data_IF_690153096932
#
_entry.id   IF_690153096932
#
_cell.length_a   1.000
_cell.length_b   1.000
_cell.length_c   1.000
_cell.angle_alpha   90.00
_cell.angle_beta   90.00
_cell.angle_gamma   90.00
#
_symmetry.space_group_name_H-M   'P 1'
#
loop_
_entity.id
_entity.type
_entity.pdbx_description
1 polymer ?
#
# COMPACT_ATOMS: atom_id res chain seq x y z
N UNK A 1 1.84 -16.55 -3.91
CA UNK A 1 0.03 -16.26 -3.25
C UNK A 1 -0.76 -17.27 -3.26
N UNK A 2 -1.85 -17.66 -2.14
CA UNK A 2 -2.28 -18.95 -2.07
C UNK A 2 -3.40 -18.84 -2.89
N UNK A 3 -3.36 -19.95 -3.88
CA UNK A 3 -4.52 -20.35 -5.37
C UNK A 3 -4.86 -21.09 -5.13
N UNK A 4 -6.36 -21.27 -5.14
CA UNK A 4 -7.21 -22.47 -5.47
C UNK A 4 -7.95 -22.68 -6.95
N UNK A 5 -7.53 -23.63 -7.54
CA UNK A 5 -8.05 -24.70 -8.51
C UNK A 5 -9.50 -25.17 -8.30
N UNK A 6 -10.82 -25.09 -8.94
CA UNK A 6 -12.03 -25.63 -9.32
C UNK A 6 -11.85 -26.28 -10.66
N UNK A 7 -12.27 -27.57 -10.51
CA UNK A 7 -12.80 -28.22 -11.90
C UNK A 7 -14.24 -28.79 -11.17
N UNK A 8 -15.03 -28.85 -13.17
CA UNK A 8 -16.47 -29.68 -12.62
C UNK A 8 -16.43 -31.29 -13.60
N UNK A 9 -15.30 -31.08 -14.20
CA UNK A 9 -15.21 -32.07 -15.94
C UNK A 9 -13.52 -32.88 -15.00
N UNK A 10 -13.84 -34.13 -15.83
CA UNK A 10 -12.55 -34.89 -15.87
C UNK A 10 -11.44 -34.73 -16.75
N UNK A 11 -11.69 -34.00 -17.89
CA UNK A 11 -10.88 -32.66 -18.41
C UNK A 11 -10.18 -31.96 -17.84
N UNK A 12 -11.23 -31.15 -17.46
CA UNK A 12 -10.90 -30.24 -16.40
C UNK A 12 -10.01 -30.29 -15.18
N UNK A 13 -9.93 -32.09 -14.75
CA UNK A 13 -9.41 -32.30 -13.73
C UNK A 13 -7.72 -32.54 -14.13
N UNK A 14 -7.59 -32.77 -15.54
CA UNK A 14 -5.99 -33.04 -16.10
C UNK A 14 -5.70 -31.42 -16.56
N UNK A 15 -6.16 -30.62 -16.84
CA UNK A 15 -6.11 -29.25 -16.84
C UNK A 15 -5.64 -28.95 -15.67
N UNK A 16 -6.46 -28.74 -14.70
CA UNK A 16 -5.98 -28.52 -13.29
C UNK A 16 -4.52 -29.00 -12.81
N UNK A 17 -4.05 -30.15 -12.77
CA UNK A 17 -2.89 -30.77 -12.17
C UNK A 17 -2.28 -29.96 -13.24
N UNK A 18 -1.78 -30.01 -14.83
CA UNK A 18 -0.97 -29.13 -15.26
C UNK A 18 -0.90 -27.50 -15.41
N UNK A 19 -2.11 -27.03 -14.89
CA UNK A 19 -2.13 -25.51 -13.73
C UNK A 19 -1.36 -26.04 -12.41
N UNK A 20 -1.30 -26.50 -11.69
CA UNK A 20 -0.88 -26.90 -10.29
C UNK A 20 0.73 -27.12 -10.49
N UNK A 21 1.58 -27.94 -11.59
CA UNK A 21 2.26 -28.07 -11.93
C UNK A 21 3.34 -26.95 -12.37
N UNK A 22 2.25 -25.44 -12.83
CA UNK A 22 2.88 -24.41 -12.73
C UNK A 22 2.68 -23.73 -12.13
N UNK A 23 2.40 -23.44 -11.35
CA UNK A 23 1.94 -23.13 -9.74
C UNK A 23 2.20 -23.25 -8.74
N UNK A 24 3.33 -23.72 -7.85
CA UNK A 24 3.41 -24.85 -7.20
C UNK A 24 2.86 -24.48 -5.67
N UNK A 25 2.32 -23.09 -5.44
CA UNK A 25 1.84 -23.07 -3.88
C UNK A 25 0.27 -22.68 -4.40
N UNK A 26 -0.46 -23.53 -5.76
CA UNK A 26 -1.62 -23.78 -5.71
C UNK A 26 -2.07 -25.13 -5.20
N UNK A 27 -3.65 -25.23 -5.09
CA UNK A 27 -3.90 -26.48 -4.38
C UNK A 27 -5.31 -26.83 -5.42
N UNK A 28 -5.94 -27.71 -5.92
CA UNK A 28 -6.91 -28.60 -6.64
C UNK A 28 -8.01 -28.34 -5.12
N UNK A 29 -9.30 -27.72 -5.39
CA UNK A 29 -10.23 -28.76 -4.69
C UNK A 29 -10.85 -29.74 -5.06
N UNK A 30 -10.40 -30.58 -4.10
CA UNK A 30 -11.23 -31.95 -4.48
C UNK A 30 -12.53 -32.62 -3.51
N UNK A 31 -12.68 -31.35 -3.32
CA UNK A 31 -13.95 -31.45 -1.65
C UNK A 31 -15.64 -31.51 -3.17
N UNK A 32 -16.43 -32.96 -2.34
CA UNK A 32 -17.46 -33.02 -2.90
C UNK A 32 -18.67 -32.45 -3.06
N UNK A 33 -18.60 -30.97 -3.11
CA UNK A 33 -19.68 -29.83 -2.72
C UNK A 33 -19.98 -29.36 -4.14
N UNK A 34 -21.46 -28.62 -4.46
CA UNK A 34 -21.06 -28.39 -4.94
C UNK A 34 -20.81 -26.95 -5.61
N UNK A 35 -20.32 -26.54 -6.74
CA UNK A 35 -19.47 -25.35 -7.66
C UNK A 35 -19.92 -23.77 -6.71
N UNK A 36 -21.21 -23.90 -6.36
CA UNK A 36 -21.09 -22.48 -5.60
C UNK A 36 -21.05 -22.25 -4.35
N UNK A 37 -21.26 -23.62 -3.52
CA UNK A 37 -20.57 -23.62 -1.94
C UNK A 37 -19.30 -23.48 -2.42
N UNK A 38 -18.33 -24.21 -3.17
CA UNK A 38 -17.14 -24.48 -3.01
C UNK A 38 -16.39 -22.92 -3.41
N UNK A 39 -16.86 -22.11 -4.20
CA UNK A 39 -16.48 -20.53 -4.58
C UNK A 39 -16.57 -19.78 -3.02
N UNK A 40 -17.95 -20.33 -2.77
CA UNK A 40 -18.51 -19.38 -1.25
C UNK A 40 -17.40 -19.42 -0.18
N UNK A 41 -17.13 -20.83 0.19
CA UNK A 41 -16.56 -20.96 1.13
C UNK A 41 -15.01 -20.62 0.77
N UNK A 42 -14.85 -20.76 -0.63
CA UNK A 42 -13.04 -20.18 -0.86
C UNK A 42 -12.38 -18.37 -0.81
N UNK A 43 -13.99 -18.27 -1.02
CA UNK A 43 -13.89 -16.83 -0.87
C UNK A 43 -13.43 -16.04 0.33
N UNK A 44 -14.04 -16.81 1.61
CA UNK A 44 -13.96 -16.57 2.87
C UNK A 44 -12.68 -16.39 3.43
N UNK A 45 -11.51 -17.82 2.78
CA UNK A 45 -10.31 -18.12 3.31
C UNK A 45 -9.28 -17.52 2.87
N UNK A 46 -9.18 -16.08 2.63
CA UNK A 46 -8.53 -14.77 2.51
C UNK A 46 -7.24 -15.69 1.39
N UNK A 47 -7.98 -16.16 0.60
CA UNK A 47 -7.08 -16.64 -1.03
C UNK A 47 -6.82 -15.42 -1.83
N UNK A 48 -5.19 -15.32 -2.56
CA UNK A 48 -4.83 -14.42 -3.18
C UNK A 48 -5.96 -14.31 -4.93
N UNK A 49 -6.23 -15.68 -5.18
CA UNK A 49 -6.63 -16.22 -6.52
C UNK A 49 -7.97 -17.88 -6.83
N UNK A 50 -8.67 -17.00 -7.14
CA UNK A 50 -9.49 -18.41 -7.91
C UNK A 50 -9.37 -18.87 -8.80
N UNK A 51 -9.08 -20.33 -9.27
CA UNK A 51 -9.00 -20.46 -10.86
C UNK A 51 -9.95 -21.72 -11.05
N UNK A 52 -10.89 -21.22 -11.98
CA UNK A 52 -12.00 -21.77 -12.32
C UNK A 52 -11.97 -22.14 -13.81
N UNK A 53 -11.81 -23.74 -13.72
CA UNK A 53 -11.60 -24.52 -15.15
C UNK A 53 -13.21 -24.39 -15.70
N UNK A 54 -14.11 -24.17 -15.83
CA UNK A 54 -15.83 -24.24 -16.35
C UNK A 54 -16.00 -22.78 -17.16
N UNK A 55 -17.21 -22.61 -17.48
CA UNK A 55 -18.30 -22.03 -18.23
C UNK A 55 -17.85 -20.85 -17.68
N UNK A 56 -17.58 -19.72 -17.97
CA UNK A 56 -17.61 -18.00 -17.40
C UNK A 56 -19.04 -18.24 -16.66
N UNK A 57 -19.99 -17.73 -17.76
CA UNK A 57 -21.36 -18.08 -17.00
C UNK A 57 -21.88 -18.65 -15.63
N UNK A 58 -21.39 -19.99 -15.69
CA UNK A 58 -21.23 -20.42 -14.06
C UNK A 58 -20.45 -19.76 -12.78
N UNK A 59 -19.48 -19.26 -13.43
CA UNK A 59 -18.74 -18.34 -12.12
C UNK A 59 -19.01 -16.75 -11.95
N UNK A 60 -19.50 -16.80 -13.25
CA UNK A 60 -20.21 -15.44 -12.95
C UNK A 60 -21.48 -15.20 -11.95
N UNK A 61 -22.25 -16.14 -12.13
CA UNK A 61 -23.44 -16.59 -10.81
C UNK A 61 -23.34 -16.76 -9.43
N UNK A 62 -21.73 -17.66 -9.99
CA UNK A 62 -21.53 -17.86 -8.18
C UNK A 62 -21.00 -17.19 -7.44
N UNK A 63 -19.90 -16.05 -8.01
CA UNK A 63 -18.82 -14.71 -7.84
C UNK A 63 -19.84 -13.37 -7.45
N UNK A 64 -21.02 -13.36 -7.85
CA UNK A 64 -22.09 -12.52 -8.33
C UNK A 64 -22.54 -11.37 -6.93
N UNK A 65 -22.96 -12.65 -5.73
CA UNK A 65 -23.40 -11.91 -4.23
C UNK A 65 -22.37 -11.57 -3.43
N UNK A 66 -21.09 -12.05 -4.17
CA UNK A 66 -20.16 -12.32 -2.97
C UNK A 66 -18.33 -10.80 -3.33
N UNK A 67 -19.29 -10.84 -4.47
CA UNK A 67 -18.33 -9.81 -5.28
C UNK A 67 -18.49 -8.16 -4.24
N UNK A 68 -16.96 -7.66 -3.56
CA UNK A 68 -17.51 -6.32 -2.60
C UNK A 68 -16.96 -5.12 -2.38
N UNK A 69 -15.57 -5.95 -3.11
CA UNK A 69 -14.59 -4.57 -2.91
C UNK A 69 -13.24 -5.16 -3.71
N UNK A 70 -13.18 -4.36 -4.84
CA UNK A 70 -11.84 -4.50 -5.42
C UNK A 70 -10.68 -4.96 -4.88
N UNK A 71 -10.12 -4.00 -3.79
CA UNK A 71 -9.05 -4.04 -3.01
C UNK A 71 -9.22 -5.24 -1.90
N UNK A 72 -9.88 -6.07 -2.24
CA UNK A 72 -9.83 -7.28 -1.26
C UNK A 72 -10.45 -8.57 -1.57
N UNK A 73 -11.17 -8.46 -2.71
CA UNK A 73 -11.91 -9.68 -3.54
C UNK A 73 -10.84 -10.55 -4.14
N UNK A 74 -10.71 -11.60 -4.45
CA UNK A 74 -9.29 -12.59 -4.71
C UNK A 74 -10.02 -12.11 -6.67
N UNK A 75 -8.37 -12.15 -6.90
CA UNK A 75 -8.63 -12.36 -8.59
C UNK A 75 -9.14 -13.39 -8.52
N UNK A 76 -10.32 -14.05 -9.79
CA UNK A 76 -10.88 -15.13 -10.63
C UNK A 76 -10.64 -15.12 -11.98
N UNK A 77 -9.48 -16.19 -11.88
CA UNK A 77 -9.49 -16.69 -13.57
C UNK A 77 -10.87 -17.68 -14.06
N UNK A 78 -10.89 -17.45 -15.00
CA UNK A 78 -11.71 -18.64 -15.88
C UNK A 78 -10.61 -19.17 -17.31
N UNK A 79 -10.85 -20.63 -16.40
CA UNK A 79 -10.09 -21.11 -18.14
C UNK A 79 -11.26 -22.36 -18.85
N UNK A 80 -10.97 -21.95 -20.05
CA UNK A 80 -11.50 -23.49 -20.75
C UNK A 80 -11.26 -25.00 -20.61
N UNK A 81 -11.97 -25.62 -20.51
CA UNK A 81 -11.50 -27.25 -20.77
C UNK A 81 -10.29 -27.35 -21.03
N UNK A 82 -9.98 -27.02 -22.73
CA UNK A 82 -8.90 -27.08 -23.21
C UNK A 82 -7.82 -26.46 -23.06
N UNK A 83 -7.89 -25.33 -22.28
CA UNK A 83 -6.99 -24.24 -21.57
C UNK A 83 -6.19 -23.69 -22.91
N UNK A 84 -7.14 -22.95 -23.71
CA UNK A 84 -6.79 -22.30 -24.84
C UNK A 84 -6.94 -20.77 -24.61
N UNK A 85 -7.79 -20.46 -23.15
CA UNK A 85 -7.97 -19.23 -22.91
C UNK A 85 -7.94 -18.92 -21.75
N UNK A 86 -7.37 -18.43 -20.89
CA UNK A 86 -6.75 -17.21 -19.64
C UNK A 86 -7.57 -16.34 -19.49
N UNK A 87 -8.70 -16.14 -19.11
CA UNK A 87 -9.84 -14.74 -19.11
C UNK A 87 -9.37 -14.04 -17.45
N UNK A 88 -8.99 -13.01 -17.46
CA UNK A 88 -9.31 -12.13 -15.88
C UNK A 88 -10.28 -11.76 -16.26
N UNK A 89 -11.10 -12.40 -14.86
CA UNK A 89 -12.73 -12.11 -14.99
C UNK A 89 -12.49 -11.44 -13.43
N UNK A 90 -11.94 -11.00 -12.76
CA UNK A 90 -12.42 -9.98 -11.70
C UNK A 90 -10.95 -10.10 -10.80
N UNK A 91 -10.46 -8.51 -10.35
CA UNK A 91 -9.46 -8.35 -9.88
C UNK A 91 -8.34 -7.79 -10.82
N UNK A 92 -8.49 -7.56 -11.72
CA UNK A 92 -7.70 -7.64 -12.58
C UNK A 92 -6.10 -6.77 -12.48
N UNK A 93 -6.16 -5.74 -11.69
CA UNK A 93 -5.01 -4.97 -11.51
C UNK A 93 -4.84 -5.40 -10.21
N UNK A 94 -5.02 -4.56 -9.00
CA UNK A 94 -4.87 -4.72 -7.77
C UNK A 94 -4.71 -6.07 -7.19
N UNK A 95 -5.70 -6.62 -7.43
CA UNK A 95 -5.82 -8.21 -7.26
C UNK A 95 -4.50 -9.08 -8.15
N UNK A 96 -3.98 -8.46 -8.72
CA UNK A 96 -2.87 -9.36 -9.86
C UNK A 96 -3.30 -9.96 -11.34
N UNK A 97 -4.32 -10.61 -10.73
CA UNK A 97 -5.42 -11.29 -12.34
C UNK A 97 -4.68 -10.99 -13.74
N UNK A 98 -4.74 -9.75 -13.96
CA UNK A 98 -4.17 -9.50 -15.31
C UNK A 98 -2.70 -9.82 -15.73
N UNK A 99 -1.28 -10.22 -14.73
CA UNK A 99 -0.98 -10.68 -14.29
C UNK A 99 -0.68 -11.98 -13.96
N UNK A 100 -1.00 -12.43 -13.41
CA UNK A 100 -1.11 -13.75 -13.20
C UNK A 100 -1.54 -14.89 -14.40
N UNK A 101 -2.82 -13.87 -15.68
CA UNK A 101 -3.31 -14.64 -16.23
C UNK A 101 -2.44 -14.31 -17.59
N UNK A 102 -1.53 -13.08 -17.78
CA UNK A 102 -0.32 -13.45 -18.65
C UNK A 102 0.22 -14.84 -17.92
N UNK A 103 1.26 -14.54 -17.22
CA UNK A 103 2.29 -15.92 -16.82
C UNK A 103 1.32 -16.98 -16.73
N UNK A 104 0.49 -17.12 -16.70
CA UNK A 104 -0.62 -18.62 -16.92
C UNK A 104 -0.79 -19.38 -18.30
N UNK A 105 -0.66 -17.89 -19.44
CA UNK A 105 -1.43 -18.58 -20.26
C UNK A 105 -0.01 -18.50 -21.16
N UNK A 106 1.35 -17.43 -21.04
CA UNK A 106 2.47 -18.18 -21.50
C UNK A 106 2.92 -19.56 -20.95
N UNK A 107 2.85 -19.96 -20.15
CA UNK A 107 3.26 -20.82 -19.30
C UNK A 107 2.66 -22.66 -19.79
N UNK A 108 1.43 -22.35 -20.38
CA UNK A 108 0.33 -23.41 -20.76
C UNK A 108 0.34 -23.60 -22.39
N UNK A 109 0.72 -22.50 -23.04
CA UNK A 109 0.75 -22.24 -24.44
C UNK A 109 -0.78 -21.72 -24.72
N UNK A 110 -1.65 -20.81 -23.43
CA UNK A 110 -2.92 -20.52 -23.91
C UNK A 110 -2.95 -18.76 -24.13
N UNK A 111 -3.82 -18.29 -24.64
CA UNK A 111 -4.15 -16.69 -25.19
C UNK A 111 -4.67 -16.30 -23.58
N UNK A 112 -3.90 -15.01 -23.45
CA UNK A 112 -4.83 -14.40 -22.14
C UNK A 112 -5.74 -13.32 -22.51
N UNK A 113 -6.77 -13.20 -22.13
CA UNK A 113 -7.86 -12.28 -22.30
C UNK A 113 -8.12 -11.59 -21.13
N UNK A 114 -8.36 -10.12 -21.62
CA UNK A 114 -7.93 -9.08 -20.73
C UNK A 114 -8.64 -7.89 -21.40
N UNK A 115 -9.61 -7.55 -20.49
CA UNK A 115 -10.24 -6.38 -21.30
C UNK A 115 -9.95 -5.12 -20.72
N UNK A 116 -9.47 -4.94 -19.56
CA UNK A 116 -9.31 -3.65 -18.64
C UNK A 116 -8.30 -2.65 -19.76
N UNK A 117 -8.97 -1.22 -19.70
CA UNK A 117 -8.85 -0.66 -20.76
C UNK A 117 -6.95 -0.15 -20.90
N UNK A 118 -6.67 0.33 -19.94
CA UNK A 118 -5.13 0.40 -19.93
C UNK A 118 -4.36 -0.16 -20.37
N UNK A 119 -4.61 -1.67 -20.40
CA UNK A 119 -3.52 -2.57 -20.55
C UNK A 119 -3.99 -3.02 -21.98
N UNK A 120 -5.41 -2.85 -22.77
CA UNK A 120 -5.20 -2.68 -23.99
C UNK A 120 -5.43 -1.82 -25.22
N UNK A 121 -5.03 -0.36 -24.21
CA UNK A 121 -4.29 1.06 -24.86
C UNK A 121 -2.99 1.43 -24.56
N UNK A 122 -2.42 0.15 -23.55
CA UNK A 122 -1.39 0.48 -23.37
C UNK A 122 -0.38 1.68 -22.49
N UNK A 123 -1.72 2.45 -21.85
CA UNK A 123 -1.73 3.10 -21.17
C UNK A 123 -1.33 2.94 -19.67
N UNK A 124 -0.25 4.01 -18.76
CA UNK A 124 0.20 3.80 -17.43
C UNK A 124 -1.31 3.65 -16.66
N UNK A 125 -1.36 2.49 -15.84
CA UNK A 125 -2.28 1.98 -14.79
C UNK A 125 -1.98 2.79 -13.80
N UNK A 126 -2.78 3.58 -13.50
CA UNK A 126 -2.42 4.95 -11.98
C UNK A 126 -2.64 4.32 -10.87
N UNK A 127 -3.06 3.60 -10.46
CA UNK A 127 -3.49 2.53 -9.33
C UNK A 127 -2.40 1.73 -8.90
N UNK A 128 -1.79 1.27 -10.27
CA UNK A 128 -0.16 0.28 -10.12
C UNK A 128 1.03 0.49 -9.81
N UNK A 129 1.01 1.91 -10.71
CA UNK A 129 1.91 2.69 -10.65
C UNK A 129 1.77 3.59 -8.85
N UNK A 130 1.02 4.06 -8.45
CA UNK A 130 0.97 3.84 -7.46
C UNK A 130 1.23 3.00 -6.30
N UNK A 131 0.69 1.52 -6.58
CA UNK A 131 0.90 0.63 -5.60
C UNK A 131 2.27 0.80 -5.31
N UNK A 132 3.45 0.57 -6.57
CA UNK A 132 4.68 0.30 -6.78
C UNK A 132 5.70 1.06 -6.17
N UNK A 133 4.84 2.25 -6.16
CA UNK A 133 5.88 3.48 -5.21
C UNK A 133 5.67 3.55 -3.99
N UNK A 134 4.68 2.61 -3.33
CA UNK A 134 4.33 2.45 -2.04
C UNK A 134 3.44 4.08 -1.74
N UNK A 135 2.92 4.48 -2.79
CA UNK A 135 1.78 5.86 -2.47
C UNK A 135 0.12 5.28 -1.98
N UNK A 136 -0.46 6.17 -1.24
CA UNK A 136 -1.75 5.82 -0.44
C UNK A 136 -2.42 6.72 -1.74
N UNK A 137 -3.86 6.00 -1.84
CA UNK A 137 -4.69 6.93 -3.28
C UNK A 137 -5.75 7.34 -1.80
N UNK A 138 -5.75 8.86 -1.89
CA UNK A 138 -6.85 9.61 -0.94
C UNK A 138 -7.99 9.30 -1.39
N UNK A 139 -8.58 9.80 -2.45
CA UNK A 139 -9.99 9.47 -3.26
C UNK A 139 -10.01 8.59 -4.49
N UNK A 140 -10.74 7.25 -4.15
CA UNK A 140 -11.35 6.33 -5.34
C UNK A 140 -11.71 6.78 -6.17
N UNK A 141 -12.52 7.61 -6.30
CA UNK A 141 -13.43 8.10 -7.45
C UNK A 141 -12.65 9.26 -8.28
N UNK A 142 -11.48 10.13 -8.02
CA UNK A 142 -10.41 10.87 -8.44
C UNK A 142 -9.69 10.01 -9.30
N UNK A 143 -9.27 8.77 -8.68
CA UNK A 143 -8.13 7.76 -9.73
C UNK A 143 -9.01 7.16 -10.53
N UNK A 144 -10.25 6.99 -10.66
CA UNK A 144 -11.02 6.36 -11.83
C UNK A 144 -11.45 7.49 -12.33
N UNK A 145 -11.47 8.63 -12.42
CA UNK A 145 -11.32 9.72 -13.00
C UNK A 145 -10.55 10.45 -13.95
N UNK A 146 -9.28 10.63 -12.96
CA UNK A 146 -7.88 10.84 -14.06
C UNK A 146 -7.28 9.70 -14.83
N UNK A 147 -7.82 8.52 -14.51
CA UNK A 147 -7.52 7.33 -15.51
C UNK A 147 -8.31 6.92 -16.79
N UNK A 148 -9.40 7.37 -16.47
CA UNK A 148 -10.04 7.69 -17.87
C UNK A 148 -9.68 9.01 -18.59
N UNK A 149 -8.87 10.00 -17.77
CA UNK A 149 -8.69 11.24 -18.38
C UNK A 149 -7.36 11.03 -19.32
N UNK A 150 -6.38 9.82 -18.39
CA UNK A 150 -5.45 9.20 -18.98
C UNK A 150 -5.46 8.59 -19.87
N UNK A 151 -6.62 7.61 -20.14
CA UNK A 151 -6.52 6.62 -21.31
C UNK A 151 -7.47 7.85 -22.21
N UNK A 152 -8.21 8.73 -22.38
CA UNK A 152 -8.95 9.71 -22.90
C UNK A 152 -7.79 10.32 -24.03
N UNK A 153 -6.88 10.76 -23.25
CA UNK A 153 -6.18 12.38 -23.28
C UNK A 153 -4.64 11.40 -24.06
N UNK A 154 -4.30 10.24 -23.77
CA UNK A 154 -3.10 10.13 -23.96
C UNK A 154 -1.97 10.25 -22.78
N UNK A 155 -2.50 11.07 -22.30
CA UNK A 155 -1.37 11.79 -21.30
C UNK A 155 -2.28 12.27 -19.92
N UNK A 156 -1.52 12.61 -19.07
CA UNK A 156 -1.99 13.13 -17.76
C UNK A 156 -0.42 13.90 -16.62
N UNK A 157 -0.43 15.09 -16.56
CA UNK A 157 0.08 16.04 -15.70
C UNK A 157 0.24 15.89 -14.22
N UNK A 158 1.09 15.38 -13.88
CA UNK A 158 1.92 15.08 -12.66
C UNK A 158 2.64 16.29 -11.93
N UNK A 159 2.60 16.58 -10.26
CA UNK A 159 3.35 17.32 -9.74
C UNK A 159 3.31 16.95 -8.73
N UNK A 160 5.04 16.60 -8.02
CA UNK A 160 5.27 16.50 -6.79
C UNK A 160 6.74 16.64 -6.23
N UNK A 161 6.28 16.85 -4.92
CA UNK A 161 7.84 17.32 -3.87
C UNK A 161 8.85 15.73 -3.94
N UNK A 162 8.58 14.56 -4.24
CA UNK A 162 9.59 13.54 -4.41
C UNK A 162 10.36 13.34 -5.28
N UNK A 163 11.68 12.82 -5.03
CA UNK A 163 12.70 12.99 -6.20
C UNK A 163 12.27 11.77 -7.54
N UNK A 164 12.56 12.53 -8.31
CA UNK A 164 12.07 11.31 -9.76
C UNK A 164 13.29 10.42 -10.28
N UNK A 165 13.21 9.30 -10.42
CA UNK A 165 14.22 8.40 -10.51
C UNK A 165 14.05 8.13 -11.92
N UNK A 166 12.49 7.90 -12.19
CA UNK A 166 12.10 7.59 -13.84
C UNK A 166 10.26 7.89 -13.64
N UNK A 167 9.65 8.25 -14.50
CA UNK A 167 8.37 8.20 -14.46
C UNK A 167 7.56 7.80 -16.18
N UNK A 168 6.61 7.13 -15.79
CA UNK A 168 5.79 6.69 -17.13
C UNK A 168 6.06 7.50 -18.15
N UNK A 169 5.99 7.52 -19.61
CA UNK A 169 6.29 8.02 -21.03
C UNK A 169 4.44 9.03 -21.17
N UNK A 170 3.68 8.66 -20.11
CA UNK A 170 2.36 9.30 -21.14
C UNK A 170 2.20 10.32 -19.20
N UNK A 171 2.74 10.22 -18.44
CA UNK A 171 2.79 11.39 -17.38
C UNK A 171 4.06 12.46 -17.83
N UNK A 172 3.05 13.72 -17.63
CA UNK A 172 3.69 15.23 -18.31
C UNK A 172 4.24 15.48 -16.63
N UNK A 173 5.43 15.66 -16.31
CA UNK A 173 5.72 16.18 -15.22
C UNK A 173 5.62 18.14 -14.95
N UNK A 174 5.00 18.65 -13.82
CA UNK A 174 4.52 20.24 -13.90
C UNK A 174 5.03 21.09 -13.12
N UNK A 175 4.91 22.06 -12.86
CA UNK A 175 5.97 23.03 -12.59
C UNK A 175 5.10 23.49 -10.71
N UNK A 176 4.16 23.34 -10.97
CA UNK A 176 2.84 23.76 -9.94
C UNK A 176 2.09 22.85 -10.21
N UNK A 177 1.30 23.20 -8.86
CA UNK A 177 0.21 21.85 -8.07
C UNK A 177 -1.06 21.84 -8.48
N UNK A 178 -1.32 23.38 -9.19
CA UNK A 178 -2.51 23.96 -10.04
C UNK A 178 -2.65 23.23 -11.21
N UNK A 179 -1.63 23.24 -11.90
CA UNK A 179 -1.70 22.58 -13.31
C UNK A 179 -1.75 21.10 -13.56
N UNK A 180 -1.18 20.28 -11.81
CA UNK A 180 -2.08 18.73 -11.99
C UNK A 180 -2.87 18.31 -12.14
N UNK A 181 -2.85 17.09 -12.82
CA UNK A 181 -3.85 16.29 -12.64
C UNK A 181 -3.84 15.03 -11.44
N UNK A 182 -2.54 14.68 -10.84
CA UNK A 182 -1.92 14.19 -9.95
C UNK A 182 -1.12 14.84 -9.36
N UNK A 183 -0.96 14.63 -7.50
CA UNK A 183 -0.05 15.29 -6.82
C UNK A 183 0.39 14.10 -6.29
N UNK A 184 1.43 13.80 -5.56
CA UNK A 184 2.39 12.97 -4.78
C UNK A 184 2.99 13.82 -4.13
N UNK A 185 2.21 13.85 -2.88
CA UNK A 185 3.32 14.97 -1.35
C UNK A 185 2.35 14.57 -0.54
N UNK A 186 3.54 15.09 0.80
CA UNK A 186 2.94 14.67 2.09
C UNK A 186 2.58 15.68 2.31
N UNK A 187 2.13 16.78 1.62
CA UNK A 187 1.70 18.14 2.17
C UNK A 187 0.31 18.20 1.76
N UNK A 188 -0.45 19.13 1.89
CA UNK A 188 -2.04 19.99 2.50
C UNK A 188 -2.02 20.96 1.37
N UNK A 189 -3.11 20.43 0.21
CA UNK A 189 -2.75 21.08 -1.12
C UNK A 189 -4.90 21.61 -0.34
N UNK A 190 -5.07 22.74 -0.17
CA UNK A 190 -5.96 23.74 -0.56
C UNK A 190 -6.91 23.70 -1.89
N UNK A 191 -8.07 23.67 -2.53
CA UNK A 191 -8.81 23.55 -3.40
C UNK A 191 -8.11 22.96 -4.35
N UNK A 192 -7.71 21.62 -4.77
CA UNK A 192 -7.59 21.12 -5.93
C UNK A 192 -8.52 19.90 -6.57
N UNK A 193 -8.89 19.91 -7.83
CA UNK A 193 -9.42 19.17 -8.37
C UNK A 193 -8.76 17.76 -8.87
N UNK A 194 -6.84 17.76 -8.10
CA UNK A 194 -6.09 16.69 -8.35
C UNK A 194 -6.34 15.26 -7.85
N UNK A 195 -5.90 14.23 -8.20
CA UNK A 195 -5.75 13.16 -7.86
C UNK A 195 -4.56 13.19 -6.25
N UNK A 196 -4.82 13.30 -5.63
CA UNK A 196 -3.61 13.25 -4.44
C UNK A 196 -3.16 11.73 -3.82
N UNK A 197 -2.43 11.67 -4.26
CA UNK A 197 -0.93 10.08 -4.06
C UNK A 197 -0.38 10.58 -2.60
N UNK A 198 -0.35 9.87 -1.49
CA UNK A 198 0.55 10.32 -0.21
C UNK A 198 1.33 9.34 -0.42
N UNK A 199 2.97 9.75 -0.56
CA UNK A 199 3.50 9.07 -0.31
C UNK A 199 4.10 8.45 1.16
N UNK A 200 4.82 7.12 1.57
CA UNK A 200 4.89 6.80 3.04
C UNK A 200 6.48 7.11 2.93
N UNK A 201 6.24 8.49 3.47
CA UNK A 201 7.92 9.68 3.21
C UNK A 201 8.26 9.99 4.68
N UNK A 202 6.92 10.12 6.34
CA UNK A 202 7.06 10.56 7.42
C UNK A 202 7.17 9.72 8.32
N UNK A 203 8.66 9.82 9.14
CA UNK A 203 8.81 9.00 10.51
C UNK A 203 8.53 10.03 11.88
N UNK A 204 7.94 9.55 12.41
CA UNK A 204 7.34 10.80 13.60
C UNK A 204 8.31 9.69 15.17
N UNK A 205 9.38 10.67 15.67
CA UNK A 205 9.55 10.51 16.86
C UNK A 205 9.23 11.05 18.22
N UNK A 206 8.31 9.76 18.96
CA UNK A 206 7.88 10.10 20.00
C UNK A 206 8.78 10.00 21.25
N UNK A 207 8.15 11.13 22.01
CA UNK A 207 8.50 11.04 23.50
C UNK A 207 7.65 11.15 24.65
N UNK A 208 7.72 10.30 25.84
CA UNK A 208 6.47 10.98 26.53
C UNK A 208 6.78 10.08 28.14
N UNK A 209 5.93 10.88 29.35
CA UNK A 209 5.72 10.25 30.28
C UNK A 209 5.23 9.24 30.65
N UNK A 210 5.70 8.14 31.81
CA UNK A 210 4.73 6.99 32.28
C UNK A 210 3.17 7.27 32.23
N UNK A 211 2.54 6.69 31.49
CA UNK A 211 1.25 6.36 31.73
C UNK A 211 0.13 7.99 30.84
N UNK A 212 1.01 8.23 30.10
CA UNK A 212 0.80 8.78 29.54
C UNK A 212 -0.36 8.25 28.19
N UNK A 213 -1.97 9.02 27.99
CA UNK A 213 -3.17 8.09 27.77
C UNK A 213 -2.76 8.27 25.76
N UNK A 214 -3.33 7.85 25.41
CA UNK A 214 -3.49 7.76 23.77
C UNK A 214 -4.07 9.17 22.99
N UNK A 215 -4.99 9.67 23.94
CA UNK A 215 -5.59 10.54 23.29
C UNK A 215 -4.64 11.93 23.40
N UNK A 216 -3.73 12.17 24.49
CA UNK A 216 -2.73 12.93 24.35
C UNK A 216 -1.65 12.65 23.13
N UNK A 217 -1.47 11.67 23.00
CA UNK A 217 -0.70 11.55 21.42
C UNK A 217 -1.14 11.89 20.07
N UNK A 218 -3.00 11.66 20.17
CA UNK A 218 -3.69 11.77 19.09
C UNK A 218 -3.82 13.33 18.93
N UNK A 219 -3.76 13.85 20.27
CA UNK A 219 -3.94 15.81 20.23
C UNK A 219 -2.76 15.98 19.56
N UNK A 220 -1.31 15.79 20.01
CA UNK A 220 0.04 16.44 20.27
C UNK A 220 0.21 16.05 18.38
N UNK A 221 0.13 15.04 17.81
CA UNK A 221 0.03 14.82 16.28
C UNK A 221 -0.72 15.28 15.75
N UNK A 222 -1.94 15.24 16.16
CA UNK A 222 -3.32 16.69 15.44
C UNK A 222 -2.40 17.50 14.76
N UNK A 223 -2.30 18.32 16.51
CA UNK A 223 -1.52 20.06 16.05
C UNK A 223 -0.27 19.99 15.47
N UNK A 224 0.82 18.83 15.57
CA UNK A 224 2.06 18.86 14.89
C UNK A 224 1.76 19.04 13.56
N UNK A 225 1.25 18.36 12.93
CA UNK A 225 0.33 17.79 11.55
C UNK A 225 -0.16 19.22 11.10
N UNK A 226 -0.91 19.80 11.31
CA UNK A 226 -1.77 21.12 11.36
C UNK A 226 -0.91 22.17 10.95
N UNK A 227 0.06 22.11 12.10
CA UNK A 227 0.79 23.49 12.09
C UNK A 227 1.96 23.78 11.15
N UNK A 228 1.85 22.16 10.49
CA UNK A 228 3.24 22.17 9.77
C UNK A 228 2.87 22.02 7.83
N UNK A 229 1.70 22.13 7.56
CA UNK A 229 0.57 21.35 6.42
C UNK A 229 1.06 20.32 5.89
N UNK A 230 1.56 19.47 7.25
CA UNK A 230 1.73 17.93 6.90
C UNK A 230 0.37 17.10 7.06
N UNK A 231 0.19 15.57 6.07
CA UNK A 231 -0.36 15.04 6.23
C UNK A 231 -0.65 13.45 6.65
N UNK A 232 -0.98 13.13 7.71
CA UNK A 232 -0.67 12.03 8.70
C UNK A 232 -0.92 10.75 7.79
N UNK A 233 -1.50 10.68 6.73
CA UNK A 233 -1.47 9.43 5.47
C UNK A 233 -0.44 9.18 4.99
N UNK A 234 0.76 10.38 5.37
CA UNK A 234 1.57 9.78 4.94
C UNK A 234 3.04 9.64 5.88
N UNK A 235 2.60 8.78 7.11
CA UNK A 235 3.22 8.33 8.05
C UNK A 235 3.43 7.03 8.02
N UNK A 236 4.93 7.02 8.16
CA UNK A 236 5.66 5.33 7.65
C UNK A 236 5.59 4.78 8.90
N UNK A 237 6.16 5.18 10.20
CA UNK A 237 6.50 4.61 11.59
C UNK A 237 6.09 6.23 12.31
N UNK A 238 5.65 5.41 13.59
CA UNK A 238 6.05 5.82 14.60
C UNK A 238 7.53 5.75 14.96
N UNK A 239 8.15 6.28 15.94
CA UNK A 239 9.58 5.93 16.75
C UNK A 239 10.01 6.13 18.42
N UNK A 240 10.10 5.24 19.08
CA UNK A 240 10.60 5.90 20.15
C UNK A 240 11.69 5.41 21.10
N UNK A 241 12.30 5.59 22.04
CA UNK A 241 13.13 4.52 22.77
C UNK A 241 12.30 3.50 23.38
N UNK A 242 13.38 2.05 23.45
CA UNK A 242 13.32 0.63 23.87
C UNK A 242 12.60 0.91 25.10
N UNK A 243 12.71 1.94 26.32
CA UNK A 243 12.52 2.05 27.68
C UNK A 243 10.71 2.20 27.46
N UNK A 244 10.10 2.69 26.50
CA UNK A 244 8.97 2.61 26.05
C UNK A 244 7.88 1.60 25.31
N UNK A 245 8.50 0.64 24.79
CA UNK A 245 7.88 -0.28 24.33
C UNK A 245 6.59 -1.12 25.06
N UNK A 246 7.27 -0.99 26.46
CA UNK A 246 5.49 -1.27 27.10
C UNK A 246 4.59 -0.08 27.27
N UNK A 247 4.93 0.83 26.82
CA UNK A 247 4.06 2.44 26.86
C UNK A 247 2.40 1.96 26.52
N UNK A 248 1.29 1.31 27.32
CA UNK A 248 -0.12 1.09 26.52
C UNK A 248 -0.50 2.28 25.32
N UNK A 249 -0.30 3.44 26.33
CA UNK A 249 -0.99 4.49 25.34
C UNK A 249 -0.60 4.71 24.06
N UNK A 250 0.98 4.85 24.19
CA UNK A 250 1.84 4.88 22.50
C UNK A 250 1.22 3.70 22.05
N UNK A 251 1.41 2.25 22.62
CA UNK A 251 0.92 1.36 21.68
C UNK A 251 -0.55 1.19 21.17
N UNK A 252 -1.21 1.28 21.99
CA UNK A 252 -2.71 2.35 21.95
C UNK A 252 -3.04 3.01 20.62
N UNK A 253 -2.30 4.15 20.49
CA UNK A 253 -2.27 4.89 19.69
C UNK A 253 -1.39 4.69 18.58
N UNK A 254 -0.70 4.04 18.29
CA UNK A 254 0.07 3.67 17.05
C UNK A 254 -0.95 2.20 16.50
N UNK A 255 -1.46 1.52 17.63
CA UNK A 255 -2.51 0.36 16.75
C UNK A 255 -3.82 0.79 16.31
N UNK A 256 -4.07 2.08 17.23
CA UNK A 256 -5.22 2.75 16.43
C UNK A 256 -5.37 3.71 15.17
N UNK A 257 -3.84 3.93 14.54
CA UNK A 257 -3.22 4.42 13.60
C UNK A 257 -3.27 3.35 12.59
N UNK A 258 -3.07 1.95 12.89
CA UNK A 258 -2.15 0.88 12.20
C UNK A 258 -0.71 1.21 11.80
N UNK A 259 -0.06 2.24 12.18
CA UNK A 259 1.24 2.46 11.87
C UNK A 259 2.13 1.74 13.03
N UNK A 260 3.35 1.02 12.54
CA UNK A 260 4.30 0.54 13.25
C UNK A 260 5.09 1.30 13.98
N UNK A 261 5.58 0.84 15.21
CA UNK A 261 6.64 1.46 15.98
C UNK A 261 8.32 0.95 15.77
N UNK A 262 8.85 1.79 15.87
CA UNK A 262 10.52 1.46 16.03
C UNK A 262 11.01 1.80 17.29
N UNK A 263 11.35 1.01 17.71
CA UNK A 263 12.22 1.01 19.45
C UNK A 263 13.47 0.93 19.08
N UNK A 264 14.50 1.95 19.60
CA UNK A 264 15.65 2.19 19.79
C UNK A 264 16.34 2.60 20.80
N UNK A 265 17.78 1.75 20.90
CA UNK A 265 18.38 1.59 22.38
C UNK A 265 19.00 3.18 22.75
N UNK A 266 19.26 3.35 23.83
CA UNK A 266 19.96 4.88 23.94
C UNK A 266 21.09 5.00 23.08
N UNK A 267 22.16 4.17 22.92
CA UNK A 267 23.12 4.19 22.43
C UNK A 267 23.21 4.71 20.49
N UNK A 268 21.96 4.11 19.85
CA UNK A 268 21.67 4.55 19.04
C UNK A 268 20.88 5.74 18.98
N UNK A 269 20.44 6.27 19.65
CA UNK A 269 20.04 7.64 19.98
C UNK A 269 20.95 8.53 20.24
N UNK A 270 21.66 7.94 21.18
CA UNK A 270 23.62 8.88 20.99
C UNK A 270 24.21 9.22 20.16
N UNK A 271 24.34 8.34 18.63
CA UNK A 271 24.79 8.55 17.82
C UNK A 271 24.55 9.67 17.19
N UNK A 272 23.18 10.03 17.10
CA UNK A 272 22.47 11.00 16.05
C UNK A 272 23.29 12.64 16.69
N UNK A 273 23.82 13.10 15.68
CA UNK A 273 24.17 14.35 15.37
C UNK A 273 23.58 15.57 15.35
N UNK A 274 22.96 16.63 16.04
CA UNK A 274 22.30 17.87 15.42
C UNK A 274 21.19 18.05 15.63
N UNK A 275 21.11 17.17 17.47
CA UNK A 275 19.75 16.83 17.44
C UNK A 275 19.55 17.62 19.12
N UNK A 276 18.84 18.02 19.38
CA UNK A 276 17.93 18.83 20.72
C UNK A 276 18.47 17.83 21.99
N UNK A 277 19.15 18.16 22.94
CA UNK A 277 19.47 17.68 23.79
C UNK A 277 18.47 17.83 25.12
N UNK A 278 18.07 17.56 26.09
CA UNK A 278 17.22 17.47 27.50
C UNK A 278 18.14 17.01 28.45
N UNK A 279 18.84 17.63 29.28
CA UNK A 279 18.96 17.20 30.83
C UNK A 279 17.82 15.84 32.07
N UNK A 280 17.02 16.46 31.72
CA UNK A 280 15.92 15.81 32.08
C UNK A 280 15.55 14.66 31.66
N UNK A 281 15.67 14.67 30.35
CA UNK A 281 15.52 13.45 29.30
C UNK A 281 16.97 12.20 29.31
N UNK A 282 18.43 13.21 29.71
CA UNK A 282 19.14 12.15 29.88
C UNK A 282 18.99 11.93 31.41
N UNK A 283 19.04 12.22 32.70
CA UNK A 283 18.70 11.49 33.68
C UNK A 283 17.72 10.75 33.34
N UNK A 284 16.39 10.33 33.35
CA UNK A 284 15.69 9.34 33.41
C UNK A 284 16.23 8.59 32.07
N UNK A 285 16.54 8.70 31.07
CA UNK A 285 16.88 7.65 29.96
C UNK A 285 18.07 7.12 29.73
N UNK A 286 19.32 8.34 30.11
CA UNK A 286 20.55 8.08 29.14
C UNK A 286 20.69 8.55 28.15
N UNK A 287 19.26 9.05 27.36
CA UNK A 287 19.38 9.59 25.88
C UNK A 287 19.65 10.75 25.93
N UNK A 288 20.51 11.62 25.02
CA UNK A 288 20.44 12.63 24.88
C UNK A 288 19.11 13.25 24.66
N UNK A 289 18.08 13.02 24.03
CA UNK A 289 16.82 13.15 23.31
C UNK A 289 16.56 11.88 22.89
N UNK A 290 15.00 11.77 23.01
CA UNK A 290 14.18 10.80 21.96
C UNK A 290 13.70 11.11 20.67
N UNK A 291 12.94 12.12 20.56
CA UNK A 291 11.73 12.48 19.33
C UNK A 291 12.63 12.78 18.34
N UNK A 292 13.55 13.82 18.32
CA UNK A 292 14.03 13.74 17.03
C UNK A 292 15.52 12.44 16.40
N UNK A 293 15.76 12.13 17.63
CA UNK A 293 16.92 11.14 16.84
C UNK A 293 16.37 10.21 16.41
N UNK A 294 15.00 9.31 17.62
CA UNK A 294 14.36 8.65 16.42
C UNK A 294 13.66 8.21 15.77
N UNK A 295 12.57 9.74 15.49
CA UNK A 295 12.67 10.32 13.62
C UNK A 295 13.61 10.02 12.84
N UNK A 296 14.20 10.15 13.26
CA UNK A 296 16.00 10.45 12.04
C UNK A 296 16.10 9.16 11.70
N UNK A 297 16.56 8.47 12.61
CA UNK A 297 16.86 6.83 12.24
C UNK A 297 15.35 6.02 11.78
N UNK A 298 14.59 6.33 12.44
CA UNK A 298 13.01 5.57 11.71
C UNK A 298 13.11 5.72 10.33
N UNK A 299 13.62 7.34 9.73
CA UNK A 299 13.65 7.92 7.78
C UNK A 299 14.73 7.52 7.24
N UNK A 300 15.97 6.97 8.27
CA UNK A 300 16.81 6.18 7.19
C UNK A 300 16.61 5.27 6.41
N UNK A 301 16.77 4.87 5.40
CA UNK A 301 16.75 3.90 4.23
C UNK A 301 17.93 3.74 3.36
N UNK A 302 17.60 2.52 2.62
CA UNK A 302 19.25 2.56 1.51
C UNK A 302 19.38 3.54 0.39
N UNK A 303 18.22 4.60 0.41
CA UNK A 303 18.48 5.88 -0.30
C UNK A 303 19.56 6.59 0.33
N UNK A 304 19.61 6.63 1.33
CA UNK A 304 20.18 7.69 2.46
C UNK A 304 19.44 8.23 3.89
N UNK A 305 19.97 9.14 4.37
CA UNK A 305 19.76 9.44 5.68
C UNK A 305 18.66 10.44 5.90
N UNK A 306 17.75 10.05 7.06
CA UNK A 306 16.55 11.01 7.53
C UNK A 306 17.02 12.16 7.30
N UNK A 307 15.87 13.41 7.18
CA UNK A 307 16.05 14.94 7.12
C UNK A 307 14.62 15.39 8.50
N UNK A 308 15.37 15.86 9.11
CA UNK A 308 14.17 16.07 10.50
C UNK A 308 14.02 17.54 9.58
N UNK A 309 12.09 17.61 9.41
CA UNK A 309 11.30 18.64 8.53
C UNK A 309 11.02 18.90 9.88
N UNK A 310 10.57 18.69 10.98
CA UNK A 310 9.82 19.32 12.07
C UNK A 310 10.89 19.17 13.48
N UNK A 311 11.52 20.23 13.68
CA UNK A 311 11.87 19.91 15.14
C UNK A 311 10.66 19.55 16.03
N UNK A 312 11.34 19.47 17.37
CA UNK A 312 10.67 18.31 19.09
C UNK A 312 10.16 19.91 19.34
N UNK A 313 8.44 19.36 19.34
CA UNK A 313 7.51 20.39 19.85
C UNK A 313 7.30 19.52 21.09
N UNK A 314 6.95 19.78 22.18
CA UNK A 314 6.52 19.63 23.58
C UNK A 314 5.14 20.04 23.49
N UNK A 315 4.26 18.73 24.32
CA UNK A 315 3.16 19.23 25.33
C UNK A 315 3.41 19.15 27.03
N UNK A 316 2.42 18.47 27.22
CA UNK A 316 2.35 18.41 28.69
C UNK A 316 2.81 17.16 28.74
N UNK A 317 2.69 16.06 28.61
CA UNK A 317 3.10 14.57 28.46
C UNK A 317 3.72 14.20 27.30
N UNK A 318 3.75 14.90 26.28
CA UNK A 318 4.18 14.11 25.00
C UNK A 318 4.94 14.98 24.56
N UNK A 319 6.05 14.08 23.59
CA UNK A 319 7.22 15.36 22.72
C UNK A 319 6.88 14.54 21.49
N UNK A 320 7.26 15.14 19.97
CA UNK A 320 6.73 14.93 18.70
C UNK A 320 8.01 15.61 17.59
N UNK A 321 8.72 14.84 17.16
CA UNK A 321 9.36 15.64 15.88
C UNK A 321 8.79 14.44 14.88
N UNK A 322 9.48 15.16 13.75
CA UNK A 322 8.84 14.74 12.63
C UNK A 322 10.76 14.56 11.54
N UNK A 323 10.77 13.37 11.33
CA UNK A 323 11.38 13.54 10.15
C UNK A 323 10.80 12.67 8.89
N UNK A 324 11.83 13.57 7.69
CA UNK A 324 11.09 12.59 6.36
C UNK A 324 12.41 12.02 5.98
N UNK A 325 11.58 10.76 4.90
CA UNK A 325 13.27 10.14 4.48
C UNK A 325 13.12 10.08 3.04
N UNK A 326 14.15 9.74 2.28
CA UNK A 326 14.52 10.09 0.91
C UNK A 326 12.86 9.33 0.32
N UNK A 327 12.47 9.79 -0.86
CA UNK A 327 11.48 8.60 -1.57
C UNK A 327 11.67 8.92 -2.87
N UNK A 328 12.00 8.19 -3.72
CA UNK A 328 11.90 8.05 -5.08
C UNK A 328 11.05 7.95 -5.97
N UNK A 329 10.09 8.26 -7.36
CA UNK A 329 9.31 7.51 -7.68
C UNK A 329 9.86 6.99 -8.95
N UNK A 330 9.67 5.71 -9.11
CA UNK A 330 9.89 5.15 -10.67
C UNK A 330 8.79 4.77 -11.71
N UNK A 331 8.81 4.78 -12.91
CA UNK A 331 7.87 3.77 -13.76
C UNK A 331 7.44 2.69 -13.54
#
# INVERSE_FOLDING_TARGET
MKIAIITLTVGGQKLAEHVKEQLPDSFIDTRKLPVFEKIEDLWGQGLDAIICIMATGIVVRAIGTLCSDKTKDPCVLVLDEKGQFVISLLSGHLGGGNALSRTLAQNIGAQAIITTASDVTGHTAIDLWAQRNSLVVDDKQKLTEKSAKLINSGNIQIYTDCEIESIPDDFKVVTTPEEADIIVSDRVFLKNDALVLRPCSLAVGLGCNRGTPNEDFATAINELFADNSLIQESICFFASIDLKQDEPGMLEFADNKKIKIKFYAKEQLNSVENVSSSAAVFAATGAKGVAEPAALLAADTILGHGTLIVRKRKWKDVTAAVAMKQTRLVA
#
